data_IF_451767845491
#
_entry.id   IF_451767845491
#
_cell.length_a   1.000
_cell.length_b   1.000
_cell.length_c   1.000
_cell.angle_alpha   90.00
_cell.angle_beta   90.00
_cell.angle_gamma   90.00
#
_symmetry.space_group_name_H-M   'P 1'
#
loop_
_entity.id
_entity.type
_entity.pdbx_description
1 polymer ?
#
# COMPACT_ATOMS: atom_id res chain seq x y z
N UNK A 1 2.05 14.55 7.41
CA UNK A 1 2.34 13.92 6.30
C UNK A 1 3.13 12.67 6.80
N UNK A 2 2.91 11.46 5.82
CA UNK A 2 3.03 10.13 6.25
C UNK A 2 3.38 9.37 5.22
N UNK A 3 4.37 8.22 5.12
CA UNK A 3 4.44 7.44 4.41
C UNK A 3 3.98 6.00 4.55
N UNK A 4 2.83 5.65 3.77
CA UNK A 4 2.67 3.87 4.16
C UNK A 4 3.58 3.31 3.32
N UNK A 5 4.35 2.40 3.46
CA UNK A 5 4.77 1.29 2.53
C UNK A 5 4.23 0.42 2.62
N UNK A 6 3.81 0.20 1.27
CA UNK A 6 3.41 -1.85 0.89
C UNK A 6 3.98 -2.75 -0.04
N UNK A 7 4.08 -3.75 1.00
CA UNK A 7 5.01 -4.54 0.09
C UNK A 7 3.94 -5.95 -0.28
N UNK A 8 3.98 -6.55 -1.55
CA UNK A 8 3.00 -7.64 -1.60
C UNK A 8 3.67 -8.84 -2.83
N UNK A 9 3.79 -9.86 -2.71
CA UNK A 9 4.05 -10.83 -3.60
C UNK A 9 2.79 -10.87 -4.90
N UNK A 10 3.81 -10.94 -6.14
CA UNK A 10 3.68 -11.20 -7.27
C UNK A 10 1.90 -12.32 -7.46
N UNK A 11 1.89 -12.96 -6.75
CA UNK A 11 0.47 -13.81 -6.44
C UNK A 11 -0.41 -13.01 -5.57
N UNK A 12 -0.05 -12.72 -4.64
CA UNK A 12 -1.06 -11.73 -4.06
C UNK A 12 -1.48 -10.68 -4.49
N UNK A 13 -0.40 -9.96 -5.97
CA UNK A 13 -1.37 -8.96 -6.46
C UNK A 13 -2.32 -9.42 -7.50
N UNK A 14 -2.10 -10.81 -8.63
CA UNK A 14 -2.76 -10.86 -9.41
C UNK A 14 -4.31 -11.29 -8.69
N UNK A 15 -4.13 -11.58 -7.00
CA UNK A 15 -5.29 -12.02 -6.43
C UNK A 15 -6.15 -10.37 -6.08
N UNK A 16 -5.47 -9.98 -4.97
CA UNK A 16 -5.71 -8.83 -4.66
C UNK A 16 -5.77 -7.26 -5.40
N UNK A 17 -4.70 -7.07 -6.27
CA UNK A 17 -4.33 -5.87 -6.95
C UNK A 17 -5.15 -5.00 -7.54
N UNK A 18 -6.67 -5.61 -8.45
CA UNK A 18 -7.90 -4.50 -8.66
C UNK A 18 -8.44 -4.01 -7.57
N UNK A 19 -8.43 -4.76 -6.35
CA UNK A 19 -9.21 -4.04 -5.16
C UNK A 19 -8.02 -2.75 -4.32
N UNK A 20 -6.87 -4.08 -4.64
CA UNK A 20 -5.82 -2.86 -4.09
C UNK A 20 -5.72 -1.26 -4.58
N UNK A 21 -5.42 -1.16 -5.86
CA UNK A 21 -5.63 -0.47 -6.76
C UNK A 21 -6.53 1.17 -6.31
N UNK A 22 -8.11 0.41 -5.99
CA UNK A 22 -8.90 1.31 -5.25
C UNK A 22 -8.95 2.22 -3.91
N UNK A 23 -7.95 1.49 -3.19
CA UNK A 23 -8.16 1.56 -1.90
C UNK A 23 -7.70 3.03 -1.48
N UNK A 24 -6.17 3.58 -2.23
CA UNK A 24 -5.64 4.67 -1.98
C UNK A 24 -6.35 5.52 -2.00
N UNK A 25 -7.45 5.89 -3.05
CA UNK A 25 -8.09 6.89 -3.08
C UNK A 25 -9.77 7.01 -2.12
N UNK A 26 -9.92 6.04 -1.37
CA UNK A 26 -10.76 6.61 0.00
C UNK A 26 -9.92 7.56 1.27
N UNK A 27 -8.46 7.42 0.91
CA UNK A 27 -7.67 8.17 1.77
C UNK A 27 -6.65 9.22 1.40
N UNK A 28 -7.21 9.49 0.19
CA UNK A 28 -6.36 10.69 -0.50
C UNK A 28 -5.18 10.19 -0.82
N UNK A 29 -4.61 8.70 -0.78
CA UNK A 29 -3.14 8.35 -0.94
C UNK A 29 -2.59 8.54 -1.85
N UNK A 30 -1.62 9.33 -1.80
CA UNK A 30 -0.38 9.52 -3.31
C UNK A 30 0.62 8.61 -3.52
N UNK A 31 0.30 8.26 -5.15
CA UNK A 31 1.61 7.12 -4.95
C UNK A 31 2.58 8.10 -5.65
N UNK A 32 3.63 7.70 -4.46
CA UNK A 32 5.11 8.71 -4.89
C UNK A 32 6.19 7.60 -5.01
N UNK A 33 6.03 6.12 -5.08
CA UNK A 33 6.71 5.04 -5.52
C UNK A 33 6.02 3.75 -5.44
N UNK A 34 6.46 3.39 -6.89
CA UNK A 34 5.77 1.80 -7.32
C UNK A 34 7.06 1.08 -8.18
N UNK A 35 7.47 -0.20 -7.62
CA UNK A 35 8.43 -1.10 -7.86
C UNK A 35 7.97 -2.12 -8.36
N UNK A 36 8.36 -2.84 -9.50
CA UNK A 36 8.06 -4.33 -9.33
C UNK A 36 9.61 -4.73 -9.62
N UNK A 37 9.86 -6.48 -8.85
CA UNK A 37 11.16 -6.69 -8.28
C UNK A 37 11.12 -8.37 -9.70
N UNK A 38 12.30 -8.14 -10.09
CA UNK A 38 11.80 -9.37 -11.01
C UNK A 38 11.39 -10.49 -10.15
N UNK A 39 11.18 -10.95 -9.47
CA UNK A 39 10.34 -12.18 -8.43
C UNK A 39 9.03 -11.91 -8.73
N UNK A 40 8.26 -10.56 -9.04
CA UNK A 40 7.51 -10.13 -9.22
C UNK A 40 6.64 -9.39 -7.62
N UNK A 41 7.68 -9.73 -6.62
CA UNK A 41 7.51 -8.89 -5.49
C UNK A 41 7.15 -7.31 -6.26
N UNK A 42 6.11 -6.65 -5.11
CA UNK A 42 5.73 -5.23 -5.72
C UNK A 42 6.09 -4.37 -4.34
N UNK A 43 6.42 -3.30 -4.39
CA UNK A 43 6.68 -2.10 -3.49
C UNK A 43 6.36 -1.15 -3.30
N UNK A 44 5.73 -0.52 -2.62
CA UNK A 44 4.74 0.56 -2.99
C UNK A 44 4.89 1.12 -1.89
N UNK A 45 4.33 3.08 -2.44
CA UNK A 45 4.84 3.85 -1.47
C UNK A 45 3.97 5.20 -1.51
N UNK A 46 2.52 5.37 -0.49
CA UNK A 46 1.93 6.10 -0.52
C UNK A 46 2.39 7.61 0.48
N UNK A 47 1.82 8.02 -0.14
CA UNK A 47 1.72 9.53 0.62
C UNK A 47 0.31 10.19 1.58
N UNK A 48 0.09 10.13 2.70
CA UNK A 48 -1.54 10.01 3.46
C UNK A 48 -0.75 11.88 4.11
N UNK A 49 -1.74 12.50 4.06
CA UNK A 49 -1.94 13.91 5.18
C UNK A 49 -2.17 13.31 6.54
N UNK A 50 -3.28 12.96 6.59
CA UNK A 50 -3.97 12.52 8.33
C UNK A 50 -2.91 11.39 8.13
N UNK A 51 -3.08 11.17 10.04
CA UNK A 51 -1.89 10.18 10.43
C UNK A 51 -3.46 8.99 10.74
N UNK A 52 -4.64 9.38 10.90
CA UNK A 52 -5.81 8.55 11.10
C UNK A 52 -6.20 7.63 9.83
N UNK A 53 -6.17 8.64 8.72
CA UNK A 53 -5.70 7.90 7.17
C UNK A 53 -5.04 6.66 7.21
N UNK A 54 -3.57 6.89 7.52
CA UNK A 54 -2.27 6.55 7.08
C UNK A 54 -2.27 5.24 7.71
N UNK A 55 -2.77 4.87 9.05
CA UNK A 55 -3.42 3.84 10.07
C UNK A 55 -4.39 2.79 9.56
N UNK A 56 -5.33 3.74 9.08
CA UNK A 56 -6.68 3.35 8.41
C UNK A 56 -6.15 2.01 7.41
N UNK A 57 -5.60 2.66 6.44
CA UNK A 57 -4.93 2.88 5.01
C UNK A 57 -3.96 1.37 5.36
N UNK A 58 -3.03 1.54 6.40
CA UNK A 58 -1.82 0.37 6.36
C UNK A 58 -2.42 -1.09 7.30
N UNK A 59 -3.49 -0.76 8.00
CA UNK A 59 -4.40 -1.98 8.22
C UNK A 59 -5.14 -2.49 7.66
N UNK A 60 -5.88 -1.78 6.43
CA UNK A 60 -6.80 -2.34 4.49
C UNK A 60 -5.86 -3.23 3.96
N UNK A 61 -4.45 -2.47 4.15
CA UNK A 61 -3.38 -3.20 3.45
C UNK A 61 -3.06 -4.46 3.92
N UNK A 62 -2.80 -4.50 5.12
CA UNK A 62 -2.41 -5.34 5.71
C UNK A 62 -3.57 -6.71 5.95
N UNK A 63 -4.82 -6.19 5.82
CA UNK A 63 -5.37 -7.56 5.77
C UNK A 63 -5.93 -8.24 4.65
N UNK A 64 -5.30 -7.49 3.46
CA UNK A 64 -5.24 -8.58 2.27
C UNK A 64 -3.97 -9.49 2.20
N UNK A 65 -4.40 -10.88 1.95
CA UNK A 65 -3.57 -11.71 2.22
C UNK A 65 -2.43 -11.75 1.24
N UNK A 66 -0.99 -11.81 1.83
CA UNK A 66 0.46 -11.74 1.07
C UNK A 66 0.72 -10.40 0.99
N UNK A 67 -0.27 -9.14 1.57
CA UNK A 67 0.40 -7.83 1.60
C UNK A 67 0.99 -7.97 2.85
N UNK A 68 1.97 -6.85 3.08
CA UNK A 68 2.37 -6.81 4.47
C UNK A 68 2.26 -4.86 4.37
N UNK A 69 2.15 -3.91 5.29
CA UNK A 69 2.28 -2.40 5.39
C UNK A 69 3.16 -2.19 6.98
N UNK A 70 3.51 -0.99 6.64
CA UNK A 70 3.85 0.04 7.54
C UNK A 70 3.91 1.29 7.32
N UNK A 71 3.76 2.12 8.30
CA UNK A 71 3.75 3.86 7.60
C UNK A 71 5.22 4.13 8.91
N UNK A 72 5.75 5.42 8.53
CA UNK A 72 6.15 6.62 8.58
C UNK A 72 5.94 7.37 8.69
N UNK A 73 6.72 8.75 9.43
CA UNK A 73 6.60 10.32 8.86
C UNK A 73 7.58 10.37 8.11
N UNK A 74 7.14 11.28 6.99
CA UNK A 74 7.53 12.15 5.88
C UNK A 74 8.26 13.05 6.00
#
# INVERSE_FOLDING_TARGET
MWRVNVTCSGDAWKQHGANFKSMPEKYQGECISSKKMPDGTRIMGYKIEDVSDAEAFQEECANLSGFTSDFEAL
#
